data_IF_671231074351
#
_entry.id   IF_671231074351
#
_cell.length_a   1.000
_cell.length_b   1.000
_cell.length_c   1.000
_cell.angle_alpha   90.00
_cell.angle_beta   90.00
_cell.angle_gamma   90.00
#
_symmetry.space_group_name_H-M   'P 1'
#
loop_
_entity.id
_entity.type
_entity.pdbx_description
1 polymer ?
#
# COMPACT_ATOMS: atom_id res chain seq x y z
N UNK A 1 -19.20 10.26 7.88
CA UNK A 1 -18.48 10.16 6.51
C UNK A 1 -19.54 10.08 5.65
N UNK A 2 -19.66 10.93 4.54
CA UNK A 2 -20.22 11.79 3.25
C UNK A 2 -20.08 10.82 1.89
N UNK A 3 -19.19 9.67 2.36
CA UNK A 3 -19.14 8.84 0.77
C UNK A 3 -20.73 7.64 0.79
N UNK A 4 -21.17 7.76 -0.03
CA UNK A 4 -22.41 7.11 -0.24
C UNK A 4 -22.82 6.58 -1.45
N UNK A 5 -21.32 6.29 -2.08
CA UNK A 5 -21.32 4.99 -3.20
C UNK A 5 -20.34 4.21 -2.67
N UNK A 6 -20.54 2.93 -3.88
CA UNK A 6 -20.27 1.56 -3.36
C UNK A 6 -18.64 1.87 -4.24
N UNK A 7 -17.68 2.76 -4.80
CA UNK A 7 -16.80 2.93 -5.90
C UNK A 7 -15.70 2.94 -5.50
N UNK A 8 -15.34 2.52 -3.80
CA UNK A 8 -14.14 2.65 -3.20
C UNK A 8 -13.95 0.88 -2.80
N UNK A 9 -15.21 0.02 -2.68
CA UNK A 9 -15.20 -1.18 -2.45
C UNK A 9 -15.46 -1.05 -0.98
N UNK A 10 -14.55 -2.47 -0.57
CA UNK A 10 -15.25 -2.60 1.39
C UNK A 10 -14.22 -1.77 1.87
N UNK A 11 -14.40 -0.68 2.67
CA UNK A 11 -14.03 0.38 3.48
C UNK A 11 -13.55 -0.82 4.67
N UNK A 12 -12.32 -0.66 5.15
CA UNK A 12 -11.91 -1.03 6.45
C UNK A 12 -12.03 -0.50 7.49
N UNK A 13 -12.44 -0.40 8.71
CA UNK A 13 -12.52 0.38 9.40
C UNK A 13 -11.82 0.23 10.63
N UNK A 14 -11.53 1.07 11.65
CA UNK A 14 -11.18 0.23 13.58
C UNK A 14 -10.51 -0.55 13.28
N UNK A 15 -9.36 -1.57 12.13
CA UNK A 15 -8.38 -2.21 12.28
C UNK A 15 -6.78 -1.06 12.13
N UNK A 16 -6.37 -0.98 13.43
CA UNK A 16 -5.30 -0.54 13.90
C UNK A 16 -3.88 -1.04 13.58
N UNK A 17 -2.49 -0.70 13.55
CA UNK A 17 -1.56 -1.25 14.33
C UNK A 17 -1.04 -1.39 15.77
N UNK A 18 0.18 -1.64 16.01
CA UNK A 18 0.04 -1.10 17.58
C UNK A 18 0.78 0.01 17.76
N UNK A 19 0.77 1.13 16.79
CA UNK A 19 0.83 2.15 17.27
C UNK A 19 -0.42 3.05 17.10
N UNK A 20 -1.55 2.09 17.03
CA UNK A 20 -2.59 3.08 16.84
C UNK A 20 -2.92 3.78 15.27
N UNK A 21 -1.85 3.58 14.27
CA UNK A 21 -2.21 4.13 12.79
C UNK A 21 -3.20 2.92 12.13
N UNK A 22 -4.18 3.62 11.17
CA UNK A 22 -5.18 2.45 10.29
C UNK A 22 -4.19 1.66 9.47
N UNK A 23 -4.53 0.46 9.53
CA UNK A 23 -4.02 -0.40 8.44
C UNK A 23 -5.00 -1.42 7.74
N UNK A 24 -4.70 -1.81 6.59
CA UNK A 24 -5.22 -2.81 5.99
C UNK A 24 -5.58 -4.19 7.07
N UNK A 25 -6.55 -5.35 6.47
CA UNK A 25 -6.75 -6.54 7.13
C UNK A 25 -5.32 -7.22 6.65
N UNK A 26 -4.90 -8.03 7.39
CA UNK A 26 -3.84 -8.68 7.19
C UNK A 26 -3.92 -10.15 6.46
N UNK A 27 -5.10 -10.60 6.81
CA UNK A 27 -5.47 -11.33 6.07
C UNK A 27 -5.57 -11.29 3.93
N UNK A 28 -5.40 -9.49 3.77
CA UNK A 28 -5.44 -9.31 2.63
C UNK A 28 -3.76 -9.00 2.08
N UNK A 29 -2.97 -9.77 2.58
CA UNK A 29 -1.10 -8.95 2.05
C UNK A 29 -1.34 -10.38 1.83
N UNK A 30 -0.78 -10.43 -0.04
CA UNK A 30 -0.48 -11.65 -0.51
C UNK A 30 1.30 -12.14 -0.47
N UNK A 31 2.23 -11.07 0.77
CA UNK A 31 3.56 -11.04 0.59
C UNK A 31 3.61 -10.38 2.25
N UNK A 32 3.04 -10.60 2.78
CA UNK A 32 3.54 -10.49 4.32
C UNK A 32 4.44 -11.13 4.76
N UNK A 33 4.97 -10.65 5.42
CA UNK A 33 5.98 -11.05 6.47
C UNK A 33 7.39 -11.90 5.26
N UNK A 34 7.33 -11.29 4.06
CA UNK A 34 8.12 -11.68 3.36
C UNK A 34 7.86 -13.20 2.52
N UNK A 35 6.56 -13.35 2.68
CA UNK A 35 6.34 -14.77 1.77
C UNK A 35 6.12 -14.74 0.48
N UNK A 36 6.61 -15.82 0.09
CA UNK A 36 6.31 -15.52 -1.68
C UNK A 36 4.76 -15.77 -1.87
N UNK A 37 4.11 -16.54 -1.02
CA UNK A 37 2.61 -16.13 -0.99
C UNK A 37 1.71 -16.75 0.13
N UNK A 38 0.74 -15.90 0.50
CA UNK A 38 0.31 -15.85 1.90
C UNK A 38 -0.99 -16.36 1.09
N UNK A 39 -2.35 -17.26 2.54
CA UNK A 39 -3.32 -17.26 2.23
C UNK A 39 -3.48 -16.28 2.44
N UNK A 40 -4.94 -16.34 1.74
CA UNK A 40 -5.42 -14.47 1.48
C UNK A 40 -7.34 -15.11 0.89
N UNK A 41 -7.66 -16.06 1.59
CA UNK A 41 -8.86 -16.77 1.69
C UNK A 41 -10.16 -15.87 2.00
N UNK A 42 -9.43 -15.24 3.14
CA UNK A 42 -9.87 -14.39 4.40
C UNK A 42 -10.64 -13.12 3.72
N UNK A 43 -9.79 -12.39 3.02
CA UNK A 43 -9.97 -11.08 2.28
C UNK A 43 -11.28 -10.87 1.81
N UNK A 44 -12.02 -10.04 2.04
CA UNK A 44 -13.74 -9.61 1.20
C UNK A 44 -13.46 -9.11 0.02
N UNK A 45 -12.00 -8.35 -0.26
CA UNK A 45 -11.40 -7.47 -1.20
C UNK A 45 -10.43 -8.45 -2.22
N UNK A 46 -9.89 -7.68 -3.21
CA UNK A 46 -8.82 -8.10 -3.86
C UNK A 46 -7.45 -8.35 -2.90
N UNK A 47 -6.96 -9.62 -2.65
CA UNK A 47 -5.65 -9.22 -2.54
C UNK A 47 -4.83 -8.44 -2.65
N UNK A 48 -4.12 -7.53 -1.60
CA UNK A 48 -2.88 -6.73 -1.61
C UNK A 48 -1.84 -7.56 -2.07
N UNK A 49 -1.48 -7.29 -3.53
CA UNK A 49 -0.19 -7.93 -4.26
C UNK A 49 1.53 -6.78 -4.08
N UNK A 50 1.16 -6.12 -4.14
CA UNK A 50 1.62 -4.89 -3.81
C UNK A 50 1.99 -3.61 -3.37
N UNK A 51 2.96 -3.62 -2.11
CA UNK A 51 2.75 -2.50 -0.99
C UNK A 51 3.68 -1.45 -1.19
N UNK A 52 2.87 0.01 -1.16
CA UNK A 52 3.45 1.08 -1.73
C UNK A 52 4.23 1.68 -0.23
N UNK A 53 5.50 2.10 0.22
CA UNK A 53 6.26 3.01 1.11
C UNK A 53 5.97 4.42 0.99
N UNK A 54 5.44 4.84 1.77
CA UNK A 54 5.55 6.35 1.86
C UNK A 54 7.24 6.65 2.12
N UNK A 55 7.73 7.88 1.82
CA UNK A 55 9.19 8.58 1.66
C UNK A 55 9.33 10.01 1.38
N UNK A 56 9.30 10.98 2.39
CA UNK A 56 9.66 12.35 2.62
C UNK A 56 10.82 12.82 1.22
N UNK A 57 11.54 12.34 0.62
CA UNK A 57 12.27 11.86 -0.71
C UNK A 57 12.68 11.11 -1.58
N UNK A 58 13.66 10.96 -2.25
CA UNK A 58 13.59 9.75 -3.51
C UNK A 58 14.59 9.44 -2.69
N UNK A 59 14.35 7.95 -2.47
CA UNK A 59 16.02 7.01 -2.11
C UNK A 59 16.36 7.36 -0.46
N UNK A 60 15.20 7.57 0.21
CA UNK A 60 15.37 7.51 1.96
C UNK A 60 15.09 6.59 2.15
N UNK A 61 16.08 5.85 3.31
CA UNK A 61 16.43 4.94 3.50
C UNK A 61 16.78 3.86 2.48
N UNK A 62 17.43 3.93 1.69
CA UNK A 62 18.13 3.25 0.43
C UNK A 62 17.98 1.85 0.87
N UNK A 63 18.08 0.84 1.72
CA UNK A 63 17.73 -0.13 2.32
C UNK A 63 16.19 -1.10 1.73
N UNK A 64 16.60 -1.66 0.44
CA UNK A 64 15.21 -2.13 -0.25
C UNK A 64 14.22 -0.89 -0.55
N UNK A 65 14.75 -0.66 -1.68
CA UNK A 65 14.31 1.45 -2.61
C UNK A 65 13.01 0.49 -2.76
N UNK A 66 13.09 -0.88 -3.28
CA UNK A 66 11.49 -1.72 -3.94
C UNK A 66 12.20 -3.07 -4.29
N UNK A 67 11.20 -3.90 -4.34
CA UNK A 67 11.38 -5.56 -4.80
C UNK A 67 10.43 -5.90 -5.52
N UNK A 68 10.08 -7.11 -5.77
CA UNK A 68 8.75 -7.63 -6.72
C UNK A 68 7.77 -7.26 -6.34
N UNK A 69 7.71 -6.97 -4.95
CA UNK A 69 6.43 -6.95 -4.09
C UNK A 69 5.71 -5.91 -3.54
N UNK A 70 6.86 -4.67 -4.01
CA UNK A 70 6.78 -3.41 -2.64
C UNK A 70 7.95 -2.31 -3.11
N UNK A 71 7.30 -1.36 -3.09
CA UNK A 71 8.17 0.05 -3.90
C UNK A 71 8.43 1.04 -2.59
N UNK A 72 9.30 1.71 -2.53
CA UNK A 72 9.34 3.32 -1.92
C UNK A 72 8.67 4.34 -2.20
N UNK A 73 8.11 5.40 -2.33
CA UNK A 73 6.99 6.25 -3.12
C UNK A 73 7.53 7.77 -2.15
N UNK A 74 7.83 8.37 -3.19
CA UNK A 74 8.09 9.78 -2.40
C UNK A 74 6.60 10.31 -2.95
N UNK A 75 5.93 10.89 -1.54
CA UNK A 75 4.80 11.30 -0.82
C UNK A 75 4.43 12.50 -2.02
N UNK A 76 4.93 13.31 -2.38
CA UNK A 76 4.50 14.70 -2.99
C UNK A 76 4.65 14.46 -4.67
N UNK A 77 5.65 13.50 -4.71
CA UNK A 77 5.58 13.09 -6.16
C UNK A 77 4.41 12.24 -6.54
N UNK A 78 3.92 11.18 -5.85
CA UNK A 78 2.71 10.44 -5.63
C UNK A 78 1.69 11.16 -5.68
N UNK A 79 1.23 12.06 -4.76
CA UNK A 79 0.37 12.85 -5.15
C UNK A 79 0.02 13.69 -6.06
N UNK A 80 1.23 14.44 -6.85
CA UNK A 80 0.95 14.98 -7.76
C UNK A 80 0.88 14.64 -8.46
N UNK A 81 1.06 13.44 -8.89
CA UNK A 81 1.01 12.56 -10.15
C UNK A 81 -0.39 11.03 -9.94
N UNK A 82 -0.84 11.43 -9.10
CA UNK A 82 -2.19 10.56 -9.23
C UNK A 82 -3.23 10.30 -9.41
N UNK A 83 -3.63 11.52 -10.35
CA UNK A 83 -4.48 11.42 -11.45
C UNK A 83 -3.97 11.16 -12.91
N UNK A 84 -2.98 11.10 -13.01
CA UNK A 84 -1.98 10.51 -14.42
C UNK A 84 -2.28 9.00 -14.71
N UNK A 85 -1.96 8.86 -15.92
CA UNK A 85 -2.27 7.57 -16.47
C UNK A 85 -0.53 6.70 -15.87
N UNK A 86 0.77 7.62 -15.52
CA UNK A 86 1.55 6.70 -15.08
C UNK A 86 2.38 7.73 -14.10
N UNK A 87 2.81 6.77 -13.04
CA UNK A 87 3.82 7.65 -12.52
C UNK A 87 5.05 7.01 -11.84
N UNK A 88 6.25 8.33 -12.26
CA UNK A 88 7.13 7.51 -12.40
C UNK A 88 8.04 7.57 -10.74
N UNK A 89 8.54 6.44 -10.63
CA UNK A 89 8.97 6.74 -9.17
C UNK A 89 10.84 6.46 -9.28
N UNK A 90 11.41 7.14 -8.89
CA UNK A 90 12.67 7.65 -8.62
C UNK A 90 13.66 6.93 -7.49
N UNK A 91 14.12 5.71 -8.36
CA UNK A 91 14.98 5.09 -7.46
C UNK A 91 16.53 5.82 -7.64
N UNK A 92 16.90 5.67 -6.24
CA UNK A 92 18.86 6.39 -6.20
C UNK A 92 19.33 6.06 -7.35
#
# INVERSE_FOLDING_TARGET
MDWSDDSLGTIYEGILDDEGSPKCPDECYKHQDQAASADTSGCKGKPLDMSLWPSEKPGEGAIGTGGDWGQRVEVNDMLNTMGQEHMMVLLK
#
